data_IF_745900692302
#
_entry.id   IF_745900692302
#
_cell.length_a   1.000
_cell.length_b   1.000
_cell.length_c   1.000
_cell.angle_alpha   90.00
_cell.angle_beta   90.00
_cell.angle_gamma   90.00
#
_symmetry.space_group_name_H-M   'P 1'
#
loop_
_entity.id
_entity.type
_entity.pdbx_description
1 polymer ?
#
# COMPACT_ATOMS: atom_id res chain seq x y z
N UNK A 1 10.02 6.70 -5.48
CA UNK A 1 9.00 4.93 -4.77
C UNK A 1 7.93 5.92 -4.77
N UNK A 2 7.52 7.00 -3.64
CA UNK A 2 6.08 7.70 -3.27
C UNK A 2 6.05 7.90 -4.36
N UNK A 3 6.12 8.27 -5.32
CA UNK A 3 4.62 8.81 -6.52
C UNK A 3 4.33 7.32 -7.13
N UNK A 4 4.89 6.18 -7.49
CA UNK A 4 5.02 5.13 -7.84
C UNK A 4 3.72 4.39 -6.56
N UNK A 5 4.45 4.56 -5.57
CA UNK A 5 2.98 4.19 -4.29
C UNK A 5 2.20 4.74 -4.35
N UNK A 6 1.78 6.13 -4.75
CA UNK A 6 0.64 6.37 -4.59
C UNK A 6 -0.14 6.02 -5.73
N UNK A 7 0.33 6.12 -6.59
CA UNK A 7 -0.56 5.65 -7.87
C UNK A 7 -0.49 3.86 -7.89
N UNK A 8 -0.16 3.22 -7.82
CA UNK A 8 -0.56 1.68 -7.40
C UNK A 8 -1.75 2.21 -6.08
N UNK A 9 -1.81 2.72 -5.28
CA UNK A 9 -2.83 2.71 -4.49
C UNK A 9 -3.61 3.09 -4.63
N UNK A 10 -4.19 4.33 -5.12
CA UNK A 10 -5.11 4.91 -5.95
C UNK A 10 -5.63 4.07 -6.75
N UNK A 11 -4.73 3.10 -7.95
CA UNK A 11 -5.58 2.36 -8.53
C UNK A 11 -6.76 0.99 -8.15
N UNK A 12 -5.70 0.42 -6.66
CA UNK A 12 -6.01 -0.54 -6.07
C UNK A 12 -7.41 -0.18 -5.09
N UNK A 13 -7.29 0.93 -4.81
CA UNK A 13 -8.72 1.21 -4.10
C UNK A 13 -9.49 2.18 -5.04
N UNK A 14 -9.33 1.99 -6.32
CA UNK A 14 -10.29 2.97 -6.93
C UNK A 14 -10.28 4.47 -6.58
N UNK A 15 -9.28 5.33 -6.11
CA UNK A 15 -9.48 6.58 -5.68
C UNK A 15 -8.57 7.43 -6.39
N UNK A 16 -8.81 8.80 -6.40
CA UNK A 16 -7.97 9.95 -7.40
C UNK A 16 -6.66 9.81 -6.08
N UNK A 17 -5.37 9.77 -6.81
CA UNK A 17 -3.74 10.47 -5.97
C UNK A 17 -4.49 11.38 -5.06
N UNK A 18 -4.63 12.46 -5.49
CA UNK A 18 -5.05 13.31 -4.45
C UNK A 18 -5.69 12.98 -3.40
N UNK A 19 -6.44 12.16 -3.27
CA UNK A 19 -6.70 10.99 -1.87
C UNK A 19 -5.99 10.24 -1.24
N UNK A 20 -4.66 10.01 -1.74
CA UNK A 20 -3.75 9.01 -0.88
C UNK A 20 -3.03 10.32 -0.27
N UNK A 21 -2.62 10.30 0.75
CA UNK A 21 -1.13 10.75 1.61
C UNK A 21 -0.58 10.18 2.77
N UNK A 22 -0.10 10.74 3.12
CA UNK A 22 0.64 10.37 4.55
C UNK A 22 -0.03 9.83 5.60
N UNK A 23 -1.26 10.58 5.58
CA UNK A 23 -2.15 10.56 7.01
C UNK A 23 -3.08 9.04 6.47
N UNK A 24 -3.07 8.80 5.14
CA UNK A 24 -4.15 7.43 4.87
C UNK A 24 -3.77 6.11 5.29
N UNK A 25 -5.41 5.43 5.20
CA UNK A 25 -5.30 4.31 6.27
C UNK A 25 -6.43 3.68 6.39
N UNK A 26 -6.55 2.62 6.29
CA UNK A 26 -7.96 1.74 6.37
C UNK A 26 -8.91 2.04 6.63
N UNK A 27 -8.75 3.40 7.71
CA UNK A 27 -10.42 3.80 8.07
C UNK A 27 -10.21 5.19 7.39
N UNK A 28 -9.75 5.49 6.79
CA UNK A 28 -9.66 6.93 5.94
C UNK A 28 -10.10 6.77 4.55
N UNK A 29 -10.01 5.34 4.04
CA UNK A 29 -10.33 5.06 2.35
C UNK A 29 -10.87 3.64 2.94
N UNK A 30 -12.30 4.25 2.21
CA UNK A 30 -13.94 3.44 3.17
C UNK A 30 -13.74 2.27 1.85
N UNK A 31 -12.66 1.86 1.03
CA UNK A 31 -12.47 0.98 -0.10
C UNK A 31 -11.27 -0.04 0.54
N UNK A 32 -10.40 0.17 1.42
CA UNK A 32 -9.58 -0.68 2.34
C UNK A 32 -10.07 -1.64 2.82
N UNK A 33 -10.34 -2.32 3.06
CA UNK A 33 -10.85 -3.68 3.20
C UNK A 33 -9.94 -4.69 3.14
N UNK A 34 -10.34 -5.79 3.90
CA UNK A 34 -9.24 -7.19 4.01
C UNK A 34 -9.47 -8.01 2.16
N UNK A 35 -10.11 -7.55 1.75
CA UNK A 35 -10.21 -7.84 0.08
C UNK A 35 -9.22 -7.10 -0.69
N UNK A 36 -9.10 -5.90 -0.69
CA UNK A 36 -8.67 -4.78 -0.93
C UNK A 36 -6.94 -4.92 -0.88
N UNK A 37 -6.68 -5.26 0.40
CA UNK A 37 -5.72 -5.07 0.94
C UNK A 37 -4.58 -6.23 0.84
N UNK A 38 -5.37 -7.64 0.72
CA UNK A 38 -4.62 -8.81 -0.21
C UNK A 38 -4.43 -8.20 -1.64
N UNK A 39 -5.28 -7.70 -2.41
CA UNK A 39 -4.81 -7.17 -3.77
C UNK A 39 -3.75 -6.13 -3.74
N UNK A 40 -3.80 -5.22 -2.58
CA UNK A 40 -2.89 -4.48 -2.28
C UNK A 40 -1.34 -4.96 -2.53
N UNK A 41 -1.44 -6.02 -1.46
CA UNK A 41 0.24 -6.27 -1.15
C UNK A 41 0.59 -7.55 -2.21
N UNK A 42 -0.52 -8.14 -3.56
CA UNK A 42 0.03 -8.77 -4.70
C UNK A 42 0.27 -8.02 -5.31
N UNK A 43 -0.20 -6.47 -5.83
CA UNK A 43 0.40 -5.54 -6.61
C UNK A 43 1.79 -5.01 -6.65
N UNK A 44 2.08 -4.42 -5.40
CA UNK A 44 3.03 -4.14 -4.44
C UNK A 44 4.38 -4.79 -5.04
N UNK A 45 4.19 -6.18 -4.28
CA UNK A 45 5.20 -7.26 -4.42
C UNK A 45 5.57 -7.38 -5.90
N UNK A 46 4.60 -7.09 -6.88
CA UNK A 46 4.92 -7.33 -8.00
C UNK A 46 5.62 -6.35 -8.87
N UNK A 47 4.91 -4.95 -8.56
CA UNK A 47 5.74 -3.38 -9.10
C UNK A 47 6.43 -3.12 -8.55
N UNK A 48 7.12 -3.20 -7.18
CA UNK A 48 8.47 -3.42 -6.79
C UNK A 48 9.37 -4.53 -6.93
N UNK A 49 8.73 -5.52 -7.53
CA UNK A 49 9.81 -6.83 -7.63
C UNK A 49 10.70 -7.62 -6.39
N UNK A 50 9.75 -7.28 -4.86
CA UNK A 50 9.99 -7.39 -3.58
C UNK A 50 8.99 -9.20 -3.31
N UNK A 51 9.40 -9.18 -1.85
CA UNK A 51 8.46 -10.60 -1.05
C UNK A 51 8.35 -10.24 -0.30
N UNK A 52 6.73 -9.41 0.39
CA UNK A 52 6.56 -9.44 2.36
C UNK A 52 6.61 -11.14 3.14
N UNK A 53 7.01 -10.44 3.93
CA UNK A 53 6.98 -11.55 5.20
C UNK A 53 5.51 -11.52 5.60
N UNK A 54 5.18 -13.21 5.80
CA UNK A 54 3.86 -13.32 6.26
C UNK A 54 3.67 -12.26 7.26
N UNK A 55 4.25 -11.89 8.43
CA UNK A 55 3.68 -10.88 9.44
C UNK A 55 3.59 -9.68 9.02
N UNK A 56 4.29 -9.42 7.97
CA UNK A 56 4.54 -7.99 7.53
C UNK A 56 3.38 -6.87 7.20
N UNK A 57 2.17 -8.45 6.23
CA UNK A 57 1.15 -7.74 5.48
C UNK A 57 -0.03 -7.24 6.65
N UNK A 58 -0.05 -7.97 7.98
CA UNK A 58 -1.44 -7.39 8.56
C UNK A 58 -1.04 -5.73 9.57
N UNK A 59 0.49 -5.66 9.34
CA UNK A 59 0.59 -4.22 10.10
C UNK A 59 0.73 -2.66 8.75
N UNK A 60 0.64 -3.40 7.61
CA UNK A 60 0.57 -2.54 6.94
C UNK A 60 -0.74 -1.67 6.03
N UNK A 61 -0.99 -1.36 7.18
CA UNK A 61 -2.87 -0.70 7.22
C UNK A 61 -2.64 0.55 7.27
N UNK A 62 -1.57 1.45 6.82
CA UNK A 62 -1.67 2.91 6.68
C UNK A 62 -0.66 3.06 5.69
N UNK A 63 -0.32 4.09 5.35
CA UNK A 63 0.81 4.78 3.87
C UNK A 63 1.91 4.52 4.64
N UNK A 64 2.23 5.22 6.04
CA UNK A 64 3.38 5.28 6.27
C UNK A 64 4.12 3.77 6.59
N UNK A 65 3.10 2.92 7.12
CA UNK A 65 3.59 1.51 7.45
C UNK A 65 4.07 0.73 5.81
N UNK A 66 3.19 1.22 5.23
CA UNK A 66 3.85 0.94 3.52
C UNK A 66 4.72 1.13 3.08
N UNK A 67 4.93 2.97 2.89
CA UNK A 67 5.89 3.35 2.85
C UNK A 67 7.48 2.51 3.03
N UNK A 68 7.59 2.49 4.71
CA UNK A 68 8.53 1.97 5.30
C UNK A 68 8.96 0.60 5.00
N UNK A 69 7.99 -0.16 4.85
CA UNK A 69 8.35 -1.56 4.87
C UNK A 69 8.79 -1.53 3.41
N UNK A 70 8.14 -1.21 2.35
CA UNK A 70 8.89 -0.87 0.86
C UNK A 70 10.63 -1.15 0.82
N UNK A 71 10.42 0.37 1.83
CA UNK A 71 11.66 1.28 1.66
C UNK A 71 13.01 0.42 2.09
N UNK A 72 12.80 -0.66 3.08
CA UNK A 72 13.70 -1.39 3.95
C UNK A 72 14.09 -2.98 3.09
N UNK A 73 12.98 -3.16 1.44
CA UNK A 73 13.30 -3.79 0.76
C UNK A 73 14.28 -3.26 -0.54
N UNK A 74 13.88 -2.39 -0.41
CA UNK A 74 14.68 -1.34 -2.18
C UNK A 74 15.49 -0.78 -1.43
N UNK A 75 15.82 -0.40 -0.16
CA UNK A 75 17.13 0.50 -0.10
C UNK A 75 18.21 -0.29 1.08
#
# INVERSE_FOLDING_TARGET
MEEKLKAIMAEVFNVSESEISKKSSLHSISSWDSLTHINLIMVLQKKFNIRFEDEEIPTMVNYMMISNTIKSYID
#
